data_IF_239021868676
#
_entry.id   IF_239021868676
#
_cell.length_a   1.000
_cell.length_b   1.000
_cell.length_c   1.000
_cell.angle_alpha   90.00
_cell.angle_beta   90.00
_cell.angle_gamma   90.00
#
_symmetry.space_group_name_H-M   'P 1'
#
loop_
_entity.id
_entity.type
_entity.pdbx_description
1 polymer ?
#
# COMPACT_ATOMS: atom_id res chain seq x y z
N UNK A 1 9.28 13.72 -25.38
CA UNK A 1 8.36 13.47 -23.91
C UNK A 1 9.09 12.94 -22.75
N UNK A 2 8.85 13.58 -22.00
CA UNK A 2 10.00 12.77 -20.82
C UNK A 2 8.77 11.44 -20.23
N UNK A 3 9.61 10.18 -20.13
CA UNK A 3 9.07 8.95 -19.79
C UNK A 3 9.01 8.75 -18.77
N UNK A 4 7.97 8.80 -17.80
CA UNK A 4 7.59 8.56 -16.30
C UNK A 4 7.64 7.07 -15.84
N UNK A 5 7.96 6.91 -14.33
CA UNK A 5 7.47 5.50 -14.19
C UNK A 5 7.34 5.01 -12.46
N UNK A 6 6.34 4.48 -12.35
CA UNK A 6 6.27 4.39 -11.13
C UNK A 6 6.62 2.93 -10.49
N UNK A 7 6.79 2.96 -9.32
CA UNK A 7 7.56 1.59 -8.75
C UNK A 7 6.63 0.93 -8.79
N UNK A 8 6.84 -0.49 -9.01
CA UNK A 8 6.33 -2.34 -8.83
C UNK A 8 7.03 -2.97 -7.61
N UNK A 9 6.40 -2.50 -6.33
CA UNK A 9 7.02 -3.16 -5.00
C UNK A 9 6.52 -4.63 -5.09
N UNK A 10 7.45 -5.48 -6.39
CA UNK A 10 7.30 -6.59 -5.97
C UNK A 10 8.46 -7.25 -5.18
N UNK A 11 9.06 -6.85 -4.79
CA UNK A 11 10.64 -6.79 -4.42
C UNK A 11 11.79 -5.74 -4.18
N UNK A 12 12.02 -5.23 -2.39
CA UNK A 12 13.27 -4.21 -2.65
C UNK A 12 14.22 -3.70 -3.63
N UNK A 13 14.21 -2.32 -3.90
CA UNK A 13 15.24 -2.29 -4.76
C UNK A 13 16.94 -2.79 -4.76
N UNK A 14 17.33 -3.21 -5.05
CA UNK A 14 18.80 -3.95 -5.18
C UNK A 14 19.88 -2.95 -4.67
N UNK A 15 19.70 -1.66 -4.36
CA UNK A 15 20.37 -0.31 -4.13
C UNK A 15 20.06 0.48 -3.57
N UNK A 16 20.02 1.44 -2.50
CA UNK A 16 19.14 1.83 -1.41
C UNK A 16 18.19 2.87 -2.13
N UNK A 17 16.87 1.96 -1.06
CA UNK A 17 15.62 3.24 -1.44
C UNK A 17 16.54 3.69 -0.07
N UNK A 18 16.02 4.78 -0.60
CA UNK A 18 16.50 5.74 1.19
C UNK A 18 15.48 5.26 1.94
N UNK A 19 15.78 5.37 3.90
CA UNK A 19 15.30 5.26 4.46
C UNK A 19 13.60 5.22 5.26
N UNK A 20 12.71 5.66 3.98
CA UNK A 20 11.23 6.25 4.54
C UNK A 20 10.35 6.23 3.48
N UNK A 21 10.12 5.17 2.44
CA UNK A 21 9.38 5.02 1.48
C UNK A 21 8.35 4.15 0.86
N UNK A 22 7.31 3.91 1.31
CA UNK A 22 6.13 3.18 0.54
C UNK A 22 4.88 4.49 0.49
N UNK A 23 4.40 5.29 -0.86
CA UNK A 23 3.46 5.64 -1.32
C UNK A 23 2.60 5.24 -2.33
N UNK A 24 1.25 5.14 -2.54
CA UNK A 24 1.15 4.43 -3.55
C UNK A 24 1.12 5.45 -4.44
N UNK A 25 1.28 5.15 -5.88
CA UNK A 25 0.78 6.12 -6.72
C UNK A 25 2.32 7.08 -6.81
N UNK A 26 3.42 7.60 -6.73
CA UNK A 26 4.42 8.43 -6.59
C UNK A 26 4.87 8.02 -8.43
N UNK A 27 5.25 8.88 -8.77
CA UNK A 27 6.19 8.29 -10.27
C UNK A 27 7.12 9.31 -10.24
N UNK A 28 8.26 8.56 -11.10
CA UNK A 28 9.47 8.88 -11.17
C UNK A 28 9.98 9.20 -12.62
N UNK A 29 11.00 10.56 -12.86
CA UNK A 29 11.15 10.69 -14.53
C UNK A 29 12.31 9.83 -14.64
N UNK A 30 12.27 8.93 -15.78
CA UNK A 30 13.78 7.71 -16.44
C UNK A 30 14.45 9.40 -17.07
N UNK A 31 15.67 9.69 -17.34
CA UNK A 31 16.35 10.27 -17.92
C UNK A 31 17.05 9.56 -18.98
N UNK A 32 17.48 8.26 -18.60
CA UNK A 32 17.93 7.31 -19.21
C UNK A 32 17.92 6.04 -19.34
N UNK A 33 17.90 4.94 -20.30
CA UNK A 33 18.16 3.78 -19.98
C UNK A 33 19.60 3.32 -20.49
N UNK A 34 20.22 1.92 -19.30
CA UNK A 34 21.32 1.78 -19.70
C UNK A 34 20.70 -0.19 -19.66
N UNK A 35 22.04 -0.42 -20.03
CA UNK A 35 21.56 -1.94 -20.21
C UNK A 35 23.18 -2.74 -19.26
N UNK A 36 22.53 -3.69 -18.61
CA UNK A 36 23.90 -4.09 -17.78
C UNK A 36 24.65 -5.15 -18.72
N UNK A 37 25.78 -5.79 -17.99
CA UNK A 37 26.70 -6.93 -18.84
C UNK A 37 25.79 -8.04 -18.90
N UNK A 38 24.97 -7.95 -18.33
CA UNK A 38 24.15 -9.42 -18.53
C UNK A 38 22.72 -9.08 -19.65
N UNK A 39 23.00 -8.00 -19.83
CA UNK A 39 21.94 -7.48 -21.19
C UNK A 39 20.42 -7.02 -20.09
N UNK A 40 20.40 -6.87 -18.65
CA UNK A 40 19.34 -6.67 -18.35
C UNK A 40 19.25 -5.10 -18.45
N UNK A 41 17.83 -4.50 -18.88
CA UNK A 41 17.75 -3.35 -18.87
C UNK A 41 17.69 -2.59 -17.14
N UNK A 42 18.39 -1.14 -16.79
CA UNK A 42 18.39 -0.48 -15.83
C UNK A 42 17.71 1.15 -16.42
N UNK A 43 17.13 1.80 -15.46
CA UNK A 43 16.54 2.96 -15.27
C UNK A 43 17.15 4.26 -14.11
N UNK A 44 17.64 5.35 -15.04
CA UNK A 44 18.59 6.24 -14.82
C UNK A 44 17.19 7.01 -14.37
N UNK A 45 16.55 7.28 -12.61
CA UNK A 45 16.08 7.96 -11.99
C UNK A 45 16.17 9.25 -11.67
N UNK A 46 15.65 10.27 -12.29
CA UNK A 46 15.91 11.70 -11.69
C UNK A 46 15.06 11.95 -10.03
N UNK A 47 16.15 12.34 -9.32
CA UNK A 47 15.26 12.55 -7.97
C UNK A 47 16.15 13.61 -7.26
N UNK A 48 15.19 14.71 -6.07
CA UNK A 48 16.09 15.49 -5.35
C UNK A 48 17.51 14.77 -4.74
N UNK A 49 18.63 15.72 -5.12
CA UNK A 49 20.02 15.68 -5.15
C UNK A 49 20.54 14.21 -6.07
N UNK A 50 19.80 14.16 -7.08
CA UNK A 50 20.95 13.35 -7.99
C UNK A 50 20.21 12.13 -8.93
N UNK A 51 20.74 11.36 -9.55
CA UNK A 51 20.23 10.35 -10.22
C UNK A 51 20.51 9.08 -9.50
N UNK A 52 19.47 8.20 -9.27
CA UNK A 52 19.73 7.01 -9.07
C UNK A 52 19.44 5.63 -10.36
N UNK A 53 20.01 4.58 -10.00
CA UNK A 53 20.01 3.43 -10.53
C UNK A 53 19.22 2.27 -10.00
N UNK A 54 17.84 1.92 -10.44
CA UNK A 54 17.31 0.88 -10.60
C UNK A 54 17.42 -0.08 -11.93
N UNK A 55 16.78 -1.34 -11.81
CA UNK A 55 16.37 -2.29 -12.47
C UNK A 55 15.54 -1.72 -13.80
N UNK A 56 14.90 -2.29 -14.52
CA UNK A 56 13.84 -1.62 -15.05
C UNK A 56 12.26 -2.40 -14.77
N UNK A 57 12.69 -3.78 -14.55
CA UNK A 57 11.30 -4.76 -14.26
C UNK A 57 10.30 -4.27 -12.72
N UNK A 58 11.53 -3.53 -12.11
CA UNK A 58 11.23 -2.98 -10.80
C UNK A 58 9.86 -1.66 -11.23
N UNK A 59 9.64 -1.38 -12.20
CA UNK A 59 8.81 -0.13 -12.62
C UNK A 59 7.98 -0.20 -13.50
N UNK A 60 7.05 0.87 -13.83
CA UNK A 60 5.80 0.23 -14.83
C UNK A 60 5.52 1.74 -15.71
N UNK A 61 5.60 1.59 -17.06
CA UNK A 61 5.22 3.18 -17.64
C UNK A 61 3.96 3.40 -17.22
N UNK A 62 4.55 5.25 -16.60
CA UNK A 62 2.72 5.68 -16.33
C UNK A 62 2.44 6.59 -17.93
N UNK A 63 1.87 5.93 -18.48
CA UNK A 63 1.43 6.09 -19.91
C UNK A 63 0.35 5.62 -20.28
N UNK A 64 0.22 3.90 -20.23
CA UNK A 64 -0.78 2.88 -20.93
C UNK A 64 -2.31 2.98 -20.29
N UNK A 65 -2.74 3.97 -19.37
CA UNK A 65 -3.58 3.70 -18.92
C UNK A 65 -4.71 5.36 -18.00
N UNK A 66 -4.59 5.93 -18.75
CA UNK A 66 -4.63 7.66 -18.68
C UNK A 66 -6.43 7.45 -18.15
N UNK A 67 -7.14 6.56 -18.52
CA UNK A 67 -8.75 5.89 -17.82
C UNK A 67 -8.00 5.57 -16.04
N UNK A 68 -7.73 4.87 -15.78
CA UNK A 68 -7.00 3.82 -14.54
C UNK A 68 -6.41 4.94 -13.60
N UNK A 69 -5.03 5.68 -13.90
CA UNK A 69 -4.41 6.48 -12.66
C UNK A 69 -5.52 7.36 -12.83
N UNK A 70 -6.68 8.35 -13.33
CA UNK A 70 -7.79 9.15 -13.05
C UNK A 70 -8.32 8.56 -12.00
N UNK A 71 -8.95 7.26 -12.28
CA UNK A 71 -9.91 6.92 -11.67
C UNK A 71 -9.53 6.33 -9.55
N UNK A 72 -7.59 6.09 -10.37
CA UNK A 72 -7.24 5.22 -8.97
C UNK A 72 -7.05 6.72 -7.95
N UNK A 73 -6.67 7.81 -8.89
CA UNK A 73 -6.32 9.57 -8.16
C UNK A 73 -7.83 9.98 -7.81
N UNK A 74 -8.69 9.83 -8.31
CA UNK A 74 -10.20 10.01 -7.27
C UNK A 74 -10.91 9.27 -6.46
N UNK A 75 -10.29 8.46 -6.62
CA UNK A 75 -10.80 7.19 -5.49
C UNK A 75 -10.09 7.51 -4.41
N UNK A 76 -9.20 7.55 -4.52
CA UNK A 76 -7.50 8.23 -3.20
C UNK A 76 -8.32 9.10 -2.62
N UNK A 77 -8.60 10.39 -3.22
CA UNK A 77 -9.17 11.56 -2.62
C UNK A 77 -10.42 11.37 -2.20
N UNK A 78 -11.20 10.58 -2.56
CA UNK A 78 -12.45 10.30 -1.87
C UNK A 78 -12.32 9.70 -0.64
N UNK A 79 -11.63 8.70 -0.70
CA UNK A 79 -11.62 8.08 0.60
C UNK A 79 -10.56 9.08 1.91
N UNK A 80 -9.67 9.83 1.26
CA UNK A 80 -9.11 11.16 1.86
C UNK A 80 -9.82 11.95 2.55
N UNK A 81 -11.27 12.25 1.46
CA UNK A 81 -12.01 13.40 2.10
C UNK A 81 -12.78 12.79 3.39
N UNK A 82 -13.32 11.18 2.66
CA UNK A 82 -14.24 10.30 3.91
C UNK A 82 -13.54 10.50 5.23
N UNK A 83 -12.53 9.88 5.51
CA UNK A 83 -11.86 9.88 6.63
C UNK A 83 -10.88 11.41 7.36
N UNK A 84 -11.06 12.34 6.41
CA UNK A 84 -11.12 13.69 7.05
C UNK A 84 -12.80 14.55 7.86
N UNK A 85 -13.75 13.81 7.26
CA UNK A 85 -14.69 14.21 7.69
C UNK A 85 -15.09 12.85 9.01
N UNK A 86 -14.91 11.96 9.05
CA UNK A 86 -14.84 10.77 10.02
C UNK A 86 -14.02 11.92 11.75
N UNK A 87 -12.98 11.90 10.86
CA UNK A 87 -11.94 12.85 12.08
C UNK A 87 -12.61 14.12 12.55
N UNK A 88 -13.10 14.63 11.95
CA UNK A 88 -14.28 16.46 11.97
C UNK A 88 -15.20 15.96 13.13
N UNK A 89 -15.95 14.55 13.15
CA UNK A 89 -16.82 14.08 13.91
C UNK A 89 -16.21 13.92 14.96
N UNK A 90 -15.07 13.23 15.25
CA UNK A 90 -14.36 12.22 16.32
C UNK A 90 -13.62 12.75 17.28
N UNK A 91 -13.58 14.09 17.80
CA UNK A 91 -12.51 15.08 17.90
C UNK A 91 -11.87 14.19 19.42
N UNK A 92 -12.53 13.11 20.05
CA UNK A 92 -11.59 12.94 21.11
C UNK A 92 -11.26 11.49 20.99
N UNK A 93 -10.53 11.06 19.87
CA UNK A 93 -9.86 9.90 19.30
C UNK A 93 -8.27 10.74 19.81
N UNK A 94 -7.65 9.49 20.27
CA UNK A 94 -6.23 10.25 20.82
C UNK A 94 -5.52 10.45 18.66
N UNK A 95 -4.59 11.56 19.44
CA UNK A 95 -3.59 11.99 18.22
C UNK A 95 -3.04 10.91 17.21
N UNK A 96 -2.36 9.78 18.14
CA UNK A 96 -1.72 8.76 17.60
C UNK A 96 -3.26 7.85 16.53
N UNK A 97 -3.80 7.61 16.94
CA UNK A 97 -4.74 6.91 15.84
C UNK A 97 -5.33 8.16 15.30
N UNK A 98 -6.00 9.38 15.25
CA UNK A 98 -6.82 10.18 14.67
C UNK A 98 -5.47 10.65 13.27
N UNK A 99 -4.32 10.17 13.30
CA UNK A 99 -3.03 10.49 12.77
C UNK A 99 -3.02 9.23 11.30
N UNK A 100 -3.15 8.19 12.05
CA UNK A 100 -3.29 6.64 11.49
C UNK A 100 -4.10 6.50 10.38
N UNK A 101 -5.26 7.41 11.16
CA UNK A 101 -6.43 7.37 10.30
C UNK A 101 -6.26 8.55 9.16
N UNK A 102 -5.92 9.79 9.34
CA UNK A 102 -5.88 10.56 8.26
C UNK A 102 -5.03 10.21 7.44
N UNK A 103 -3.45 9.52 7.20
CA UNK A 103 -2.97 9.14 6.92
C UNK A 103 -3.32 7.62 5.78
N UNK A 104 -4.46 6.72 5.79
CA UNK A 104 -4.99 5.38 5.65
C UNK A 104 -4.07 4.36 6.15
N UNK A 105 -3.53 4.66 7.58
CA UNK A 105 -2.52 3.11 8.28
C UNK A 105 -3.34 2.59 9.19
N UNK A 106 -3.02 1.27 9.47
CA UNK A 106 -3.61 0.23 10.21
C UNK A 106 -2.75 0.69 11.59
N UNK A 107 -3.43 0.83 12.48
CA UNK A 107 -2.77 0.55 13.75
C UNK A 107 -2.96 0.00 15.33
N UNK A 108 -1.97 -0.60 16.04
CA UNK A 108 -2.41 -1.47 17.46
C UNK A 108 -3.36 -0.48 17.92
N UNK A 109 -4.12 -1.45 18.97
CA UNK A 109 -5.28 -0.65 19.64
C UNK A 109 -6.43 -0.20 19.26
N UNK A 110 -6.57 0.30 17.72
CA UNK A 110 -7.79 0.60 17.05
C UNK A 110 -8.81 0.17 17.39
N UNK A 111 -9.95 0.53 17.72
CA UNK A 111 -11.30 -0.05 17.82
C UNK A 111 -11.49 -0.46 16.41
N UNK A 112 -12.71 -1.66 16.13
CA UNK A 112 -13.38 -1.69 15.36
C UNK A 112 -13.71 -0.48 14.36
N UNK A 113 -14.16 0.42 15.28
CA UNK A 113 -14.81 1.91 14.48
C UNK A 113 -13.41 2.56 14.13
N UNK A 114 -12.56 2.36 14.49
CA UNK A 114 -11.04 3.31 14.00
C UNK A 114 -10.43 2.59 13.17
N UNK A 115 -10.38 1.66 13.13
CA UNK A 115 -9.75 1.04 11.93
C UNK A 115 -11.16 0.89 10.65
N UNK A 116 -12.24 0.91 10.61
CA UNK A 116 -13.01 0.98 9.90
C UNK A 116 -13.39 2.41 9.04
N UNK A 117 -12.63 3.33 9.89
CA UNK A 117 -12.59 4.47 9.25
C UNK A 117 -11.19 4.74 8.93
N UNK A 118 -10.18 4.06 8.90
CA UNK A 118 -9.27 4.21 8.71
C UNK A 118 -9.23 3.44 7.11
N UNK A 119 -9.77 2.50 7.22
CA UNK A 119 -9.71 1.42 6.08
C UNK A 119 -11.14 1.08 5.26
N UNK A 120 -12.15 1.52 5.77
CA UNK A 120 -13.54 0.99 4.92
C UNK A 120 -14.26 -0.03 6.26
N UNK A 121 -15.23 -0.91 5.54
CA UNK A 121 -15.78 -1.85 5.91
C UNK A 121 -14.67 -2.73 5.01
N UNK A 122 -14.66 -4.18 6.19
CA UNK A 122 -13.95 -5.13 5.49
C UNK A 122 -15.07 -6.07 4.71
N UNK A 123 -14.87 -6.55 3.59
CA UNK A 123 -15.32 -7.87 2.85
C UNK A 123 -16.18 -8.76 3.99
N UNK A 124 -15.15 -9.21 4.70
CA UNK A 124 -15.63 -10.49 5.32
C UNK A 124 -14.92 -10.42 6.99
N UNK A 125 -16.26 -10.41 7.49
CA UNK A 125 -15.44 -10.90 9.15
C UNK A 125 -15.71 -12.51 9.16
N UNK A 126 -14.64 -12.80 10.69
CA UNK A 126 -15.07 -14.15 10.91
C UNK A 126 -14.58 -14.22 12.33
N UNK A 127 -15.30 -14.88 13.16
CA UNK A 127 -14.80 -15.38 14.79
C UNK A 127 -13.77 -16.65 14.17
N UNK A 128 -12.33 -16.15 15.43
CA UNK A 128 -11.59 -17.19 15.22
C UNK A 128 -11.14 -17.57 16.24
N UNK A 129 -10.16 -18.72 16.53
CA UNK A 129 -9.49 -19.23 17.92
C UNK A 129 -8.16 -19.60 17.18
N UNK A 130 -6.98 -19.14 17.92
CA UNK A 130 -5.56 -19.97 17.86
C UNK A 130 -5.03 -19.88 18.89
N UNK A 131 -4.65 -21.30 18.84
CA UNK A 131 -3.52 -21.77 20.16
C UNK A 131 -2.74 -21.08 20.64
N UNK A 132 -2.84 -20.24 21.35
CA UNK A 132 -1.49 -19.18 22.00
C UNK A 132 -1.91 -17.73 21.94
N UNK A 133 -2.81 -17.63 21.07
CA UNK A 133 -3.45 -16.37 21.12
C UNK A 133 -5.07 -16.16 21.87
N UNK A 134 -5.79 -16.97 21.80
CA UNK A 134 -7.14 -17.22 22.02
C UNK A 134 -8.21 -16.88 21.18
N UNK A 135 -9.41 -16.63 21.99
CA UNK A 135 -10.50 -16.33 20.70
C UNK A 135 -10.53 -14.98 20.17
N UNK A 136 -10.87 -14.40 18.82
CA UNK A 136 -10.17 -13.54 18.06
C UNK A 136 -10.67 -13.10 17.01
N UNK A 137 -11.23 -11.79 16.50
CA UNK A 137 -11.82 -11.44 14.81
C UNK A 137 -10.82 -11.25 14.12
N UNK A 138 -11.20 -12.39 12.79
CA UNK A 138 -10.71 -12.03 11.69
C UNK A 138 -11.59 -11.22 10.53
N UNK A 139 -10.82 -9.81 10.04
CA UNK A 139 -11.57 -9.06 9.45
C UNK A 139 -10.54 -8.81 7.93
N UNK A 140 -11.26 -9.32 6.56
CA UNK A 140 -10.48 -9.33 5.75
C UNK A 140 -11.03 -8.53 4.36
N UNK A 141 -10.21 -8.01 3.86
CA UNK A 141 -9.82 -6.80 3.51
C UNK A 141 -9.23 -7.47 1.90
N UNK A 142 -10.09 -7.50 0.59
CA UNK A 142 -9.73 -7.80 -0.17
C UNK A 142 -9.75 -6.88 -1.90
N UNK A 143 -8.39 -6.77 -1.97
CA UNK A 143 -8.21 -5.59 -3.03
C UNK A 143 -7.67 -6.35 -3.94
N UNK A 144 -9.05 -6.66 -5.38
CA UNK A 144 -8.09 -7.02 -6.63
C UNK A 144 -6.51 -7.00 -7.15
N UNK A 145 -6.37 -6.01 -6.87
CA UNK A 145 -4.97 -5.56 -7.36
C UNK A 145 -3.65 -6.06 -6.33
N UNK A 146 -3.84 -5.67 -5.19
CA UNK A 146 -2.84 -5.58 -3.72
C UNK A 146 -2.68 -6.85 -2.78
N UNK A 147 -3.65 -7.80 -3.29
CA UNK A 147 -4.04 -9.01 -2.59
C UNK A 147 -4.96 -9.39 -1.00
N UNK A 148 -4.99 -10.36 -0.36
CA UNK A 148 -5.71 -10.05 0.74
C UNK A 148 -5.27 -9.65 1.76
N UNK A 149 -5.47 -8.35 2.39
CA UNK A 149 -4.99 -8.53 3.80
C UNK A 149 -5.77 -8.42 4.95
N UNK A 150 -5.56 -9.43 6.05
CA UNK A 150 -6.15 -10.15 6.93
C UNK A 150 -5.79 -8.70 8.29
N UNK A 151 -6.55 -8.72 9.33
CA UNK A 151 -6.47 -8.20 10.18
C UNK A 151 -7.04 -8.46 11.87
N UNK A 152 -6.25 -8.67 12.45
CA UNK A 152 -6.54 -9.22 13.92
C UNK A 152 -7.45 -8.64 14.88
N UNK A 153 -8.01 -8.81 15.58
CA UNK A 153 -8.87 -7.87 16.47
C UNK A 153 -9.11 -8.46 17.58
N UNK A 154 -8.86 -8.57 18.48
CA UNK A 154 -9.04 -9.19 20.42
C UNK A 154 -9.79 -7.78 21.22
N UNK A 155 -10.74 -8.80 21.80
CA UNK A 155 -11.90 -7.12 22.36
C UNK A 155 -11.88 -6.20 21.36
N UNK A 156 -12.53 -6.22 20.90
CA UNK A 156 -12.81 -5.45 19.72
C UNK A 156 -11.46 -4.23 19.42
N UNK A 157 -10.45 -4.74 19.83
CA UNK A 157 -9.14 -4.10 18.97
C UNK A 157 -8.04 -4.26 18.45
N UNK A 158 -7.23 -3.89 17.67
CA UNK A 158 -7.01 -4.74 16.40
C UNK A 158 -5.41 -4.85 17.45
N UNK A 159 -4.83 -6.59 16.95
CA UNK A 159 -3.89 -6.99 17.68
C UNK A 159 -2.87 -7.00 16.92
N UNK A 160 -2.96 -7.30 15.26
CA UNK A 160 -1.75 -7.50 14.26
C UNK A 160 -2.77 -7.70 12.72
N UNK A 161 -1.80 -7.80 11.77
CA UNK A 161 -2.57 -7.82 10.67
C UNK A 161 -1.18 -8.67 10.00
N UNK A 162 -1.37 -9.30 8.37
CA UNK A 162 -0.93 -9.87 7.30
C UNK A 162 -1.23 -9.28 6.67
N UNK A 163 -0.43 -9.23 5.23
CA UNK A 163 -0.96 -9.20 3.86
C UNK A 163 -0.20 -10.04 3.35
N UNK A 164 -1.23 -10.81 2.02
CA UNK A 164 -1.40 -12.45 1.88
C UNK A 164 -0.91 -11.51 -0.13
N UNK A 165 0.14 -12.13 -0.85
CA UNK A 165 -0.30 -11.54 -1.60
C UNK A 165 -0.59 -12.68 -2.65
N UNK A 166 -1.81 -12.03 -3.66
CA UNK A 166 -1.89 -12.79 -4.88
C UNK A 166 -0.93 -14.04 -5.94
N UNK A 167 -0.44 -15.30 -5.19
CA UNK A 167 0.48 -15.76 -6.07
C UNK A 167 0.13 -15.64 -7.85
N UNK A 168 0.81 -15.18 -8.29
CA UNK A 168 0.35 -15.57 -9.92
C UNK A 168 0.74 -16.96 -10.36
N UNK A 169 -0.38 -18.13 -11.70
CA UNK A 169 -0.15 -18.92 -11.47
C UNK A 169 1.35 -19.79 -11.28
N UNK A 170 1.41 -20.83 -10.49
CA UNK A 170 2.39 -21.28 -10.25
C UNK A 170 2.67 -21.88 -12.03
N UNK A 171 3.50 -21.46 -12.46
CA UNK A 171 4.18 -22.25 -13.77
C UNK A 171 4.63 -23.73 -13.11
N UNK A 172 3.94 -24.55 -13.73
CA UNK A 172 4.38 -25.95 -13.69
C UNK A 172 5.66 -26.48 -14.08
N UNK A 173 6.16 -27.98 -13.81
CA UNK A 173 7.67 -27.85 -13.53
C UNK A 173 8.51 -27.68 -14.72
#
# INVERSE_FOLDING_TARGET
MAMRVAPCYARPAPGGLPSSYVNKGDTCVVENTVVDSLGAPWFALAKEGGTVFSPADHWRFAGDGSAGVSAARRQEQADRKRRLAILRAHRDWPRRIARAIRDGKICIDMTAEQLAASWGEPEQKSACFTVGLGEHEAWFYLDDRDGALMVLLRDARVIGWSLEKRSGPAGAP
#
